data_IF_299168516377
#
_entry.id   IF_299168516377
#
_cell.length_a   1.000
_cell.length_b   1.000
_cell.length_c   1.000
_cell.angle_alpha   90.00
_cell.angle_beta   90.00
_cell.angle_gamma   90.00
#
_symmetry.space_group_name_H-M   'P 1'
#
loop_
_entity.id
_entity.type
_entity.pdbx_description
1 polymer ?
#
# COMPACT_ATOMS: atom_id res chain seq x y z
N UNK A 1 22.71 -29.01 18.57
CA UNK A 1 21.89 -29.08 19.31
C UNK A 1 21.67 -28.44 20.57
N UNK A 2 20.51 -27.42 20.76
CA UNK A 2 19.16 -27.57 20.97
C UNK A 2 18.74 -26.63 21.75
N UNK A 3 17.46 -26.02 21.12
CA UNK A 3 16.00 -26.52 20.45
C UNK A 3 14.89 -25.36 20.94
N UNK A 4 14.14 -24.62 20.06
CA UNK A 4 12.96 -23.70 20.62
C UNK A 4 11.94 -24.56 21.81
N UNK A 5 11.69 -23.82 22.34
CA UNK A 5 10.25 -23.66 22.52
C UNK A 5 10.22 -23.47 23.66
N UNK A 6 9.12 -22.42 24.12
CA UNK A 6 7.73 -22.71 25.60
C UNK A 6 7.26 -21.01 25.75
N UNK A 7 6.07 -20.86 25.20
CA UNK A 7 5.02 -21.34 25.44
C UNK A 7 4.60 -19.95 26.40
N UNK A 8 3.57 -18.85 25.83
CA UNK A 8 2.62 -18.35 26.98
C UNK A 8 1.54 -18.55 26.31
N UNK A 9 0.86 -19.96 26.83
CA UNK A 9 -0.68 -20.06 26.70
C UNK A 9 -1.46 -19.76 27.83
N UNK A 10 -2.85 -19.43 28.08
CA UNK A 10 -3.96 -19.70 28.72
C UNK A 10 -3.40 -18.53 29.96
N UNK A 11 -4.63 -17.22 30.13
CA UNK A 11 -6.00 -17.60 30.59
C UNK A 11 -6.58 -17.74 31.87
N UNK A 12 -7.39 -16.78 32.17
CA UNK A 12 -8.38 -16.58 33.38
C UNK A 12 -8.02 -16.17 34.69
N UNK A 13 -8.52 -15.33 35.92
CA UNK A 13 -9.81 -15.29 35.60
C UNK A 13 -9.88 -14.12 36.33
N UNK A 14 -10.92 -13.22 36.29
CA UNK A 14 -12.22 -13.23 37.55
C UNK A 14 -12.82 -12.12 37.52
N UNK A 15 -13.74 -12.18 36.85
CA UNK A 15 -15.46 -11.23 37.12
C UNK A 15 -16.65 -11.84 36.22
N UNK A 16 -16.86 -13.01 37.21
CA UNK A 16 -18.16 -13.02 37.80
C UNK A 16 -19.48 -12.41 36.58
N UNK A 17 -19.98 -13.79 36.44
CA UNK A 17 -21.55 -13.59 36.01
C UNK A 17 -22.36 -13.99 36.39
N UNK A 18 -23.74 -13.25 36.75
CA UNK A 18 -24.97 -14.73 36.77
C UNK A 18 -25.95 -14.10 35.78
N UNK A 19 -27.28 -14.81 36.01
CA UNK A 19 -27.48 -15.69 34.82
C UNK A 19 -29.12 -15.26 34.29
N UNK A 20 -29.28 -15.98 33.21
CA UNK A 20 -30.57 -16.62 32.65
C UNK A 20 -30.26 -16.76 30.97
N UNK A 21 -30.85 -17.93 30.27
CA UNK A 21 -32.13 -19.14 30.56
C UNK A 21 -31.40 -20.03 29.61
N UNK A 22 -31.71 -21.23 29.65
CA UNK A 22 -31.67 -22.39 29.00
C UNK A 22 -32.54 -22.46 27.39
N UNK A 23 -31.78 -23.57 26.53
CA UNK A 23 -32.55 -24.51 26.09
C UNK A 23 -32.19 -24.85 24.80
N UNK A 24 -31.40 -26.00 24.05
CA UNK A 24 -31.41 -27.10 23.15
C UNK A 24 -31.55 -26.93 21.29
N UNK A 25 -30.33 -27.77 21.07
CA UNK A 25 -29.92 -28.71 19.99
C UNK A 25 -30.94 -28.33 18.67
N UNK A 26 -30.27 -29.13 17.53
CA UNK A 26 -28.91 -28.85 17.46
C UNK A 26 -29.27 -28.72 15.11
N UNK A 27 -27.60 -28.57 14.25
CA UNK A 27 -27.83 -28.62 12.83
C UNK A 27 -28.78 -29.06 11.80
N UNK A 28 -28.78 -29.16 10.62
CA UNK A 28 -27.53 -28.82 9.35
C UNK A 28 -28.68 -27.61 8.91
N UNK A 29 -27.26 -27.10 7.54
CA UNK A 29 -27.28 -26.84 6.14
C UNK A 29 -28.09 -25.93 5.43
N UNK A 30 -27.33 -25.20 4.81
CA UNK A 30 -27.19 -24.80 3.37
C UNK A 30 -26.01 -23.61 2.76
N UNK A 31 -25.74 -23.51 2.19
CA UNK A 31 -25.18 -23.00 0.91
C UNK A 31 -24.07 -21.66 1.39
N UNK A 32 -22.62 -21.96 1.08
CA UNK A 32 -21.86 -21.41 0.73
C UNK A 32 -22.39 -21.07 -1.14
N UNK A 33 -21.57 -20.66 -1.99
CA UNK A 33 -20.34 -19.42 -1.69
C UNK A 33 -19.96 -18.38 -2.40
N UNK A 34 -19.15 -17.90 -1.87
CA UNK A 34 -17.90 -16.90 -2.97
C UNK A 34 -16.24 -16.82 -2.38
N UNK A 35 -15.54 -17.45 -2.85
CA UNK A 35 -13.86 -16.82 -2.80
C UNK A 35 -14.14 -15.50 -2.51
N UNK A 36 -13.62 -15.33 -1.31
CA UNK A 36 -12.25 -14.05 -1.82
C UNK A 36 -10.87 -14.87 -1.85
N UNK A 37 -10.53 -15.04 -2.62
CA UNK A 37 -8.95 -14.95 -3.10
C UNK A 37 -8.84 -13.88 -3.12
N UNK A 38 -7.93 -13.41 -2.52
CA UNK A 38 -7.27 -12.33 -3.05
C UNK A 38 -6.70 -12.32 -4.40
N UNK A 39 -7.14 -12.67 -5.14
CA UNK A 39 -6.85 -12.74 -6.91
C UNK A 39 -6.70 -10.75 -6.78
N UNK A 40 -5.37 -10.11 -6.42
CA UNK A 40 -4.59 -9.22 -6.77
C UNK A 40 -3.52 -9.58 -7.64
N UNK A 41 -3.12 -10.38 -8.56
CA UNK A 41 -2.21 -10.58 -9.25
C UNK A 41 -2.01 -9.82 -10.06
N UNK A 42 -2.84 -8.59 -10.52
CA UNK A 42 -2.43 -7.32 -11.40
C UNK A 42 -2.46 -6.04 -10.19
N UNK A 43 -2.60 -5.80 -9.37
CA UNK A 43 -2.70 -4.59 -8.46
C UNK A 43 -1.46 -4.74 -7.76
N UNK A 44 -0.23 -5.80 -7.80
CA UNK A 44 0.97 -5.93 -6.51
C UNK A 44 2.14 -5.18 -7.56
N UNK A 45 1.89 -4.24 -8.96
CA UNK A 45 2.63 -3.63 -9.60
C UNK A 45 2.73 -2.05 -9.15
N UNK A 46 1.05 -1.78 -9.41
CA UNK A 46 0.99 -0.60 -9.05
C UNK A 46 0.94 0.07 -7.06
N UNK A 47 0.64 -0.88 -6.63
CA UNK A 47 0.93 -0.85 -5.24
C UNK A 47 2.42 -0.82 -4.42
N UNK A 48 2.81 -1.36 -5.46
CA UNK A 48 4.90 -1.21 -4.96
C UNK A 48 5.19 -0.03 -5.45
N UNK A 49 5.09 0.73 -6.22
CA UNK A 49 5.25 1.61 -7.33
C UNK A 49 5.22 2.58 -6.01
N UNK A 50 4.36 2.50 -5.88
CA UNK A 50 3.56 3.99 -4.79
C UNK A 50 4.37 3.78 -3.66
N UNK A 51 4.55 2.56 -2.86
CA UNK A 51 5.08 2.33 -1.38
C UNK A 51 7.01 2.66 -1.69
N UNK A 52 7.13 2.54 -3.08
CA UNK A 52 8.60 2.89 -3.28
C UNK A 52 8.96 4.12 -3.72
N UNK A 53 7.78 5.19 -3.93
CA UNK A 53 7.83 6.54 -4.32
C UNK A 53 7.59 7.31 -2.94
N UNK A 54 6.68 6.50 -2.54
CA UNK A 54 6.47 7.00 -0.93
C UNK A 54 7.87 6.95 0.08
N UNK A 55 8.75 6.24 -0.14
CA UNK A 55 10.00 6.27 0.44
C UNK A 55 10.75 6.66 0.08
N UNK A 56 10.95 7.10 -1.04
CA UNK A 56 11.91 7.94 -1.98
C UNK A 56 11.44 9.75 -1.36
N UNK A 57 10.08 9.85 -1.26
CA UNK A 57 9.53 10.96 -0.53
C UNK A 57 10.47 11.59 0.89
N UNK A 58 10.14 10.23 1.30
CA UNK A 58 9.87 10.35 2.82
C UNK A 58 11.83 10.34 3.02
N UNK A 59 12.70 9.72 2.28
CA UNK A 59 13.73 9.52 2.34
C UNK A 59 14.54 11.23 1.44
N UNK A 60 14.07 11.97 1.23
CA UNK A 60 14.39 13.45 0.74
C UNK A 60 13.76 14.11 1.90
N UNK A 61 12.54 14.01 2.15
CA UNK A 61 11.90 15.19 2.67
C UNK A 61 12.63 15.88 4.09
N UNK A 62 12.09 17.56 4.41
CA UNK A 62 12.89 18.08 5.13
C UNK A 62 12.55 17.48 6.36
N UNK A 63 11.97 17.23 6.59
CA UNK A 63 11.25 17.00 7.97
C UNK A 63 10.99 15.47 8.38
N UNK A 64 11.68 14.76 9.17
CA UNK A 64 11.04 13.47 8.98
C UNK A 64 9.68 13.08 9.29
N UNK A 65 9.10 12.74 7.81
CA UNK A 65 8.09 12.33 7.41
C UNK A 65 8.33 10.87 7.13
N UNK A 66 7.41 9.64 7.66
CA UNK A 66 7.17 8.27 7.43
C UNK A 66 6.35 8.13 5.85
N UNK A 67 6.74 7.20 5.21
CA UNK A 67 6.41 6.91 4.11
C UNK A 67 4.52 6.65 3.82
N UNK A 68 4.36 6.14 5.13
CA UNK A 68 2.94 5.75 5.28
C UNK A 68 1.92 7.18 5.69
N UNK A 69 2.85 8.53 5.84
CA UNK A 69 2.07 9.59 6.35
C UNK A 69 1.96 10.43 4.91
N UNK A 70 2.86 10.10 4.00
CA UNK A 70 2.66 10.39 2.27
C UNK A 70 1.54 10.16 1.96
N UNK A 71 0.36 10.66 1.31
CA UNK A 71 -0.99 10.36 1.21
C UNK A 71 -1.03 9.99 -0.49
N UNK A 72 -1.44 9.31 -0.95
CA UNK A 72 -1.06 8.82 -2.48
C UNK A 72 -2.37 9.55 -3.49
N UNK A 73 -3.53 10.04 -3.00
CA UNK A 73 -3.94 10.59 -3.61
C UNK A 73 -3.85 12.42 -3.67
N UNK A 74 -3.56 12.89 -2.56
CA UNK A 74 -3.01 14.27 -2.61
C UNK A 74 -1.89 14.60 -3.64
N UNK A 75 -1.91 16.05 -4.07
CA UNK A 75 -0.88 16.64 -5.14
C UNK A 75 0.34 17.18 -4.20
N UNK A 76 1.49 15.80 -5.13
CA UNK A 76 2.63 16.35 -4.78
C UNK A 76 3.58 17.84 -3.98
N UNK A 77 2.55 18.62 -5.12
CA UNK A 77 3.28 20.12 -4.96
C UNK A 77 2.97 20.52 -3.57
N UNK A 78 1.59 20.73 -3.70
CA UNK A 78 0.50 21.32 -2.59
C UNK A 78 1.04 21.24 -1.73
N UNK A 79 0.75 19.53 -1.31
CA UNK A 79 1.25 19.30 0.30
C UNK A 79 2.79 19.76 0.15
N UNK A 80 3.68 20.12 -0.61
CA UNK A 80 4.97 20.18 -0.22
C UNK A 80 5.52 19.05 -0.28
N UNK A 81 5.23 17.92 -0.86
CA UNK A 81 6.17 16.92 -0.84
C UNK A 81 7.55 16.64 -2.01
N UNK A 82 6.58 17.47 -2.71
CA UNK A 82 8.18 18.28 -3.99
C UNK A 82 8.17 19.42 -4.25
N UNK A 83 9.64 20.31 -4.33
CA UNK A 83 9.83 21.12 -4.78
C UNK A 83 10.61 21.24 -6.20
N UNK A 84 10.76 22.83 -6.43
CA UNK A 84 11.84 22.87 -8.19
C UNK A 84 12.79 21.90 -8.58
N UNK A 85 13.28 21.64 -6.96
CA UNK A 85 14.47 21.40 -6.96
C UNK A 85 14.69 19.65 -6.64
N UNK A 86 14.11 19.10 -6.02
CA UNK A 86 13.69 17.81 -5.83
C UNK A 86 12.62 17.49 -6.85
N UNK A 87 12.13 18.14 -7.80
CA UNK A 87 11.54 17.71 -8.85
C UNK A 87 12.04 16.97 -10.01
N UNK A 88 13.22 17.25 -10.25
CA UNK A 88 14.15 16.96 -11.41
C UNK A 88 14.73 15.59 -11.16
N UNK A 89 15.10 15.67 -9.85
CA UNK A 89 15.48 14.41 -9.18
C UNK A 89 14.88 13.42 -8.80
N UNK A 90 13.64 13.59 -8.75
CA UNK A 90 12.58 12.58 -8.45
C UNK A 90 12.36 12.29 -9.73
N UNK A 91 11.91 13.08 -10.97
CA UNK A 91 12.16 12.38 -12.08
C UNK A 91 13.23 11.34 -12.70
N UNK A 92 13.89 12.11 -12.53
CA UNK A 92 15.13 11.16 -12.89
C UNK A 92 15.42 9.53 -12.09
N UNK A 93 15.01 9.94 -10.43
CA UNK A 93 14.52 8.79 -10.17
C UNK A 93 13.74 7.58 -10.73
N UNK A 94 12.50 8.33 -11.44
CA UNK A 94 11.30 7.17 -12.00
C UNK A 94 12.34 6.79 -13.26
N UNK A 95 12.77 7.42 -13.87
CA UNK A 95 13.50 7.40 -14.90
C UNK A 95 14.20 6.00 -15.04
N UNK A 96 15.48 5.88 -14.06
CA UNK A 96 16.17 5.30 -13.87
C UNK A 96 15.91 3.86 -13.24
N UNK A 97 14.99 3.84 -12.46
CA UNK A 97 14.17 2.66 -11.64
C UNK A 97 13.78 2.10 -12.56
N UNK A 98 12.52 2.42 -13.09
CA UNK A 98 11.31 1.94 -14.15
C UNK A 98 11.83 2.26 -15.33
N UNK A 99 12.50 2.75 -16.21
CA UNK A 99 12.51 3.01 -17.60
C UNK A 99 11.69 3.94 -18.29
N UNK A 100 10.99 4.49 -17.25
CA UNK A 100 9.90 5.09 -18.08
C UNK A 100 10.30 6.29 -17.88
N UNK A 101 9.99 7.65 -18.99
CA UNK A 101 10.16 8.75 -19.56
C UNK A 101 8.58 9.55 -18.54
N UNK A 102 9.03 10.11 -17.84
CA UNK A 102 7.32 11.38 -17.28
C UNK A 102 7.40 12.39 -17.84
N UNK A 103 6.61 13.04 -18.95
CA UNK A 103 7.17 14.41 -19.08
C UNK A 103 6.78 15.42 -18.23
N UNK A 104 7.40 16.36 -18.26
CA UNK A 104 7.86 17.46 -17.43
C UNK A 104 6.44 18.02 -17.43
N UNK A 105 5.93 18.47 -18.00
CA UNK A 105 4.30 18.86 -18.12
C UNK A 105 3.21 18.19 -17.89
N UNK A 106 3.35 16.61 -17.37
CA UNK A 106 2.56 16.18 -17.17
C UNK A 106 2.46 15.78 -15.14
N UNK A 107 3.83 16.07 -14.66
CA UNK A 107 3.61 15.78 -13.27
C UNK A 107 2.89 17.24 -12.61
N UNK A 108 3.34 18.77 -13.22
CA UNK A 108 2.64 20.01 -12.72
C UNK A 108 1.49 19.50 -13.29
N UNK A 109 0.52 18.66 -13.63
CA UNK A 109 -0.79 18.94 -14.01
C UNK A 109 -1.24 17.87 -13.90
N UNK A 110 -1.73 16.56 -14.54
CA UNK A 110 -2.38 15.18 -14.52
C UNK A 110 -1.50 14.14 -13.42
N UNK A 111 -0.59 14.22 -13.81
CA UNK A 111 0.10 13.06 -12.65
C UNK A 111 0.82 13.60 -11.81
N UNK A 112 -0.25 14.93 -10.96
CA UNK A 112 0.56 15.66 -9.44
C UNK A 112 0.75 14.54 -8.16
N UNK A 113 0.09 13.51 -8.46
CA UNK A 113 -0.62 12.72 -7.26
C UNK A 113 0.32 10.97 -7.59
N UNK A 114 0.55 10.55 -6.78
CA UNK A 114 1.08 9.31 -6.54
C UNK A 114 0.81 8.50 -7.19
N UNK A 115 -1.00 8.05 -7.00
CA UNK A 115 -1.55 7.04 -7.82
C UNK A 115 -1.56 7.25 -9.08
N UNK A 116 -1.65 8.52 -9.57
CA UNK A 116 -1.61 8.92 -11.19
C UNK A 116 -0.35 8.23 -11.56
N UNK A 117 0.60 9.32 -10.98
CA UNK A 117 2.07 8.56 -11.75
C UNK A 117 2.34 7.14 -11.50
N UNK A 118 1.77 5.95 -10.46
CA UNK A 118 2.24 4.88 -10.36
C UNK A 118 1.46 4.45 -11.54
N UNK A 119 0.39 4.69 -11.61
CA UNK A 119 -0.77 3.86 -12.73
C UNK A 119 0.03 4.26 -14.15
N UNK A 120 0.55 5.54 -14.23
CA UNK A 120 1.21 5.72 -15.81
C UNK A 120 2.74 4.95 -15.70
N UNK A 121 3.26 4.83 -14.73
CA UNK A 121 4.54 4.15 -14.80
C UNK A 121 3.72 2.56 -14.75
N UNK A 122 2.83 1.83 -14.51
CA UNK A 122 2.95 0.63 -14.65
C UNK A 122 2.15 0.23 -15.98
N UNK A 123 1.42 1.32 -16.51
CA UNK A 123 1.05 0.63 -17.93
C UNK A 123 1.95 1.32 -19.37
N UNK A 124 3.57 2.05 -18.66
CA UNK A 124 4.48 2.32 -19.41
C UNK A 124 5.05 0.88 -19.03
N UNK A 125 5.28 0.20 -18.18
CA UNK A 125 5.91 -0.89 -18.13
C UNK A 125 5.18 -2.57 -18.90
N UNK A 126 4.27 -2.41 -19.31
CA UNK A 126 3.55 -3.25 -19.99
C UNK A 126 3.73 -3.59 -21.09
N UNK A 127 4.01 -4.28 -21.99
CA UNK A 127 4.66 -4.23 -22.69
C UNK A 127 3.41 -3.96 -24.45
N UNK A 128 3.56 -3.16 -24.90
CA UNK A 128 2.93 -2.52 -25.85
C UNK A 128 3.03 -3.94 -27.01
N UNK A 129 1.70 -4.34 -27.13
CA UNK A 129 1.34 -5.04 -27.74
C UNK A 129 1.16 -4.74 -29.51
N UNK A 130 2.24 -4.79 -29.88
CA UNK A 130 2.24 -3.72 -31.40
C UNK A 130 1.60 -4.79 -32.70
#
# INVERSE_FOLDING_TARGET
MTGVKKFFNRLGSLFDQPPADTSTSPSPETAAPLDKIPEDGSGSGVGKIIADLQTYLAGKARYKVTPQEITSNDSLWSAGHIDSLSYVEFLVFIERKYGVVVPDVQLSGRLNTLEALASFISSSMAPKND
#
